data_IF_532836195785
#
_entry.id   IF_532836195785
#
_cell.length_a   1.000
_cell.length_b   1.000
_cell.length_c   1.000
_cell.angle_alpha   90.00
_cell.angle_beta   90.00
_cell.angle_gamma   90.00
#
_symmetry.space_group_name_H-M   'P 1'
#
loop_
_entity.id
_entity.type
_entity.pdbx_description
1 polymer ?
#
# COMPACT_ATOMS: atom_id res chain seq x y z
N UNK A 1 -9.64 5.57 11.55
CA UNK A 1 -7.92 4.83 11.05
C UNK A 1 -8.00 3.53 9.92
N UNK A 2 -8.52 2.50 10.60
CA UNK A 2 -8.74 1.22 9.68
C UNK A 2 -9.50 1.44 8.49
N UNK A 3 -10.72 2.66 8.11
CA UNK A 3 -11.27 2.44 6.86
C UNK A 3 -10.47 3.00 6.06
N UNK A 4 -9.39 3.44 6.51
CA UNK A 4 -8.74 3.91 4.96
C UNK A 4 -7.95 2.81 5.15
N UNK A 5 -6.89 2.51 5.68
CA UNK A 5 -6.33 0.98 5.37
C UNK A 5 -7.03 0.28 4.67
N UNK A 6 -8.27 -0.07 4.49
CA UNK A 6 -9.15 -0.86 3.91
C UNK A 6 -9.91 -0.15 2.72
N UNK A 7 -9.55 1.05 2.62
CA UNK A 7 -9.48 2.03 1.45
C UNK A 7 -8.86 1.24 0.41
N UNK A 8 -7.65 1.01 1.01
CA UNK A 8 -6.28 1.54 -0.07
C UNK A 8 -6.55 0.03 -0.50
N UNK A 9 -6.92 -1.29 0.57
CA UNK A 9 -7.07 -2.90 0.02
C UNK A 9 -7.85 -2.80 -1.06
N UNK A 10 -9.08 -2.61 -0.98
CA UNK A 10 -10.39 -2.55 -2.05
C UNK A 10 -9.42 -1.46 -3.68
N UNK A 11 -8.27 -0.40 -3.48
CA UNK A 11 -7.66 -0.17 -4.48
C UNK A 11 -6.93 -0.43 -4.84
N UNK A 12 -5.96 -1.57 -4.20
CA UNK A 12 -5.03 -2.62 -4.84
C UNK A 12 -5.76 -3.72 -5.09
N UNK A 13 -7.01 -4.57 -4.85
CA UNK A 13 -7.81 -5.51 -5.14
C UNK A 13 -8.19 -6.01 -6.50
N UNK A 14 -8.17 -4.31 -7.37
CA UNK A 14 -8.87 -5.29 -8.75
C UNK A 14 -7.51 -5.49 -9.35
N UNK A 15 -6.49 -4.86 -9.08
CA UNK A 15 -4.64 -5.62 -10.03
C UNK A 15 -4.58 -6.59 -9.68
N UNK A 16 -5.02 -7.04 -8.38
CA UNK A 16 -4.02 -8.29 -7.65
C UNK A 16 -5.77 -9.41 -7.39
N UNK A 17 -6.43 -9.73 -7.86
CA UNK A 17 -7.14 -10.85 -8.34
C UNK A 17 -6.82 -12.18 -7.78
N UNK A 18 -5.63 -11.78 -8.31
CA UNK A 18 -4.86 -13.06 -8.27
C UNK A 18 -3.90 -13.66 -7.16
N UNK A 19 -3.21 -12.54 -6.45
CA UNK A 19 -2.51 -12.24 -5.60
C UNK A 19 -3.03 -12.40 -4.13
N UNK A 20 -4.45 -11.80 -4.30
CA UNK A 20 -4.87 -11.31 -2.61
C UNK A 20 -5.97 -11.88 -2.65
N UNK A 21 -6.37 -12.39 -1.47
CA UNK A 21 -8.12 -13.41 -1.43
C UNK A 21 -8.63 -11.87 -1.48
N UNK A 22 -9.84 -12.53 -1.53
CA UNK A 22 -11.51 -11.42 -2.14
C UNK A 22 -11.18 -10.89 -0.13
N UNK A 23 -11.76 -9.00 0.05
CA UNK A 23 -12.24 -8.84 0.75
C UNK A 23 -12.95 -9.78 1.79
N UNK A 24 -13.49 -9.66 1.16
CA UNK A 24 -15.07 -10.76 2.11
C UNK A 24 -14.22 -12.25 2.61
N UNK A 25 -13.19 -12.49 2.10
CA UNK A 25 -12.59 -13.81 2.68
C UNK A 25 -11.84 -13.26 3.98
N UNK A 26 -11.25 -12.23 4.24
CA UNK A 26 -10.27 -11.42 4.90
C UNK A 26 -11.23 -11.61 6.49
N UNK A 27 -11.41 -12.95 7.02
CA UNK A 27 -12.16 -12.90 8.46
C UNK A 27 -11.45 -13.00 9.26
N UNK A 28 -11.27 -12.64 10.88
CA UNK A 28 -10.62 -12.75 12.00
C UNK A 28 -10.13 -11.20 12.54
N UNK A 29 -9.75 -11.71 13.58
CA UNK A 29 -10.05 -10.26 14.47
C UNK A 29 -8.51 -10.20 14.41
N UNK A 30 -7.52 -10.43 13.23
CA UNK A 30 -6.15 -9.25 12.89
C UNK A 30 -6.68 -8.82 12.16
N UNK A 31 -7.56 -8.45 11.18
CA UNK A 31 -7.64 -8.01 9.70
C UNK A 31 -8.04 -6.49 10.30
N UNK A 32 -8.52 -5.74 11.38
CA UNK A 32 -8.48 -4.97 11.57
C UNK A 32 -7.34 -4.37 12.16
N UNK A 33 -6.76 -4.38 13.32
CA UNK A 33 -5.26 -4.40 13.27
C UNK A 33 -4.20 -4.06 12.62
N UNK A 34 -4.78 -5.01 11.07
CA UNK A 34 -3.84 -5.08 10.03
C UNK A 34 -4.51 -3.42 8.95
N UNK A 35 -5.17 -3.25 9.42
CA UNK A 35 -5.74 -2.03 8.23
C UNK A 35 -5.50 -0.63 9.08
N UNK A 36 -5.23 -0.77 10.38
CA UNK A 36 -4.72 0.01 10.74
C UNK A 36 -3.73 0.41 11.39
N UNK A 37 -2.37 -0.20 10.82
CA UNK A 37 -1.34 -0.75 10.50
C UNK A 37 -0.96 -0.31 9.58
N UNK A 38 -1.59 -0.80 8.35
CA UNK A 38 -1.60 -0.42 6.82
C UNK A 38 -1.78 1.10 6.98
N UNK A 39 -2.80 1.37 6.98
CA UNK A 39 -2.97 2.91 7.04
C UNK A 39 -2.02 4.06 7.96
N UNK A 40 -1.82 3.51 8.91
CA UNK A 40 -0.63 4.20 9.69
C UNK A 40 1.05 4.17 8.75
N UNK A 41 1.06 3.02 8.58
CA UNK A 41 2.46 2.77 7.31
C UNK A 41 2.51 3.45 5.86
N UNK A 42 1.34 3.66 5.60
CA UNK A 42 0.76 4.24 4.45
C UNK A 42 1.36 5.11 3.83
N UNK A 43 1.12 6.34 5.00
CA UNK A 43 2.00 8.15 4.76
C UNK A 43 3.61 7.44 4.53
N UNK A 44 4.71 6.60 4.88
CA UNK A 44 5.78 6.24 4.96
C UNK A 44 6.28 6.33 3.23
N UNK A 45 5.07 5.77 2.32
CA UNK A 45 5.43 5.93 0.68
C UNK A 45 5.74 7.13 0.24
N UNK A 46 5.20 8.55 1.46
CA UNK A 46 5.46 9.50 0.60
C UNK A 46 6.58 10.16 0.51
N UNK A 47 7.54 9.36 1.71
CA UNK A 47 9.01 9.72 1.73
C UNK A 47 10.17 9.19 0.58
N UNK A 48 10.06 7.77 0.21
CA UNK A 48 10.21 6.86 -0.74
C UNK A 48 9.71 7.64 -2.39
N UNK A 49 8.61 8.07 -2.11
CA UNK A 49 7.72 8.90 -3.32
C UNK A 49 9.11 10.20 -3.52
N UNK A 50 9.34 11.35 -2.61
CA UNK A 50 9.46 12.14 -2.52
C UNK A 50 11.33 11.80 -2.61
N UNK A 51 11.98 10.54 -2.69
CA UNK A 51 13.41 10.14 -2.66
C UNK A 51 13.35 9.69 -3.99
N UNK A 52 12.48 9.09 -4.83
CA UNK A 52 12.55 8.87 -6.25
C UNK A 52 12.40 9.93 -6.85
N UNK A 53 11.59 10.89 -6.39
CA UNK A 53 11.32 12.45 -7.30
C UNK A 53 12.39 13.10 -7.32
N UNK A 54 13.24 13.47 -6.19
CA UNK A 54 14.53 14.29 -6.13
C UNK A 54 15.27 13.41 -6.58
N UNK A 55 15.66 12.47 -7.02
CA UNK A 55 17.22 11.58 -7.63
C UNK A 55 16.38 12.31 -9.48
N UNK A 56 15.26 12.00 -9.64
CA UNK A 56 14.60 12.12 -11.46
C UNK A 56 14.55 13.64 -11.13
N UNK A 57 14.28 15.01 -10.68
CA UNK A 57 14.41 16.09 -10.64
C UNK A 57 15.54 16.79 -11.34
N UNK A 58 17.10 15.74 -10.86
CA UNK A 58 18.68 16.05 -11.11
C UNK A 58 18.40 15.38 -12.81
N UNK A 59 17.65 15.16 -13.36
CA UNK A 59 17.53 14.72 -14.81
C UNK A 59 16.66 16.03 -15.60
N UNK A 60 16.38 16.83 -15.22
CA UNK A 60 15.59 18.12 -15.90
C UNK A 60 14.31 17.81 -16.47
N UNK A 61 13.66 16.56 -16.11
CA UNK A 61 12.24 15.85 -16.17
C UNK A 61 11.44 17.14 -15.87
N UNK A 62 10.04 17.46 -16.70
CA UNK A 62 8.82 18.29 -16.22
C UNK A 62 7.91 17.67 -14.95
N UNK A 63 7.99 18.52 -13.95
CA UNK A 63 7.27 18.21 -13.07
C UNK A 63 6.05 17.48 -12.65
N UNK A 64 4.58 17.58 -13.98
CA UNK A 64 4.01 16.92 -14.25
C UNK A 64 4.21 15.18 -14.34
N UNK A 65 5.24 14.85 -14.87
CA UNK A 65 5.94 13.90 -14.70
C UNK A 65 6.02 12.87 -13.43
N UNK A 66 6.73 14.01 -12.82
CA UNK A 66 7.18 13.34 -11.32
C UNK A 66 5.79 13.61 -10.60
N UNK A 67 5.00 13.97 -10.69
CA UNK A 67 3.68 14.04 -9.62
C UNK A 67 2.63 12.57 -10.47
N UNK A 68 2.94 12.45 -11.81
CA UNK A 68 2.40 10.80 -12.28
C UNK A 68 2.90 9.81 -11.71
N UNK A 69 4.27 9.56 -11.53
CA UNK A 69 5.21 8.70 -11.00
C UNK A 69 4.85 8.58 -9.55
N UNK A 70 4.73 9.59 -9.21
CA UNK A 70 4.40 9.39 -7.40
C UNK A 70 2.86 8.20 -7.08
N UNK A 71 1.58 9.10 -7.68
CA UNK A 71 0.73 7.37 -7.76
C UNK A 71 1.23 6.24 -7.97
N UNK A 72 1.81 5.71 -8.65
CA UNK A 72 1.72 4.43 -8.65
C UNK A 72 3.00 3.82 -7.80
N UNK A 73 4.11 4.86 -7.28
CA UNK A 73 4.83 4.35 -5.85
C UNK A 73 3.88 4.58 -4.41
N UNK A 74 3.06 5.42 -4.57
CA UNK A 74 2.31 5.27 -3.35
C UNK A 74 1.54 3.89 -3.51
N UNK A 75 1.08 3.64 -4.44
CA UNK A 75 -0.22 2.73 -4.70
C UNK A 75 0.62 1.32 -4.32
N UNK A 76 2.21 1.45 -5.15
CA UNK A 76 3.00 0.02 -5.17
C UNK A 76 3.18 -0.24 -3.44
N UNK A 77 3.40 1.17 -2.63
CA UNK A 77 4.02 0.51 -1.54
C UNK A 77 2.50 0.12 -0.54
N UNK A 78 1.28 0.74 -1.13
CA UNK A 78 0.24 -0.14 -0.39
C UNK A 78 0.08 -1.59 -0.42
N UNK A 79 0.47 -2.06 -2.14
CA UNK A 79 0.72 -3.48 -2.23
C UNK A 79 1.16 -4.14 -1.25
N UNK A 80 2.92 -3.82 -1.18
CA UNK A 80 3.90 -4.39 -0.25
C UNK A 80 3.41 -4.37 1.30
N UNK A 81 2.40 -3.00 1.78
CA UNK A 81 2.52 -3.50 3.28
C UNK A 81 1.09 -4.47 2.88
N UNK A 82 0.18 -4.30 2.62
CA UNK A 82 -0.62 -5.89 2.25
C UNK A 82 -0.50 -6.95 1.76
N UNK A 83 0.65 -7.36 1.14
CA UNK A 83 1.18 -8.41 1.52
C UNK A 83 1.60 -8.97 2.50
N UNK A 84 2.89 -7.80 2.94
CA UNK A 84 3.42 -8.36 4.12
C UNK A 84 2.47 -8.88 5.40
N UNK A 85 1.71 -7.93 5.36
CA UNK A 85 0.62 -8.19 6.98
C UNK A 85 -0.17 -9.58 6.78
N UNK A 86 -0.55 -9.88 5.29
CA UNK A 86 -1.93 -11.20 4.85
C UNK A 86 -0.62 -12.23 4.96
N UNK A 87 0.61 -12.60 4.71
CA UNK A 87 1.18 -13.64 4.88
C UNK A 87 1.99 -13.67 6.08
N UNK A 88 1.85 -12.23 7.24
CA UNK A 88 2.64 -12.48 8.37
C UNK A 88 1.50 -12.73 9.43
N UNK A 89 0.23 -12.19 9.15
CA UNK A 89 -0.46 -12.10 10.47
C UNK A 89 -1.32 -13.64 10.40
N UNK A 90 -1.62 -14.05 9.80
CA UNK A 90 -2.03 -15.52 9.56
C UNK A 90 -0.67 -16.83 10.34
N UNK A 91 0.11 -16.10 10.00
CA UNK A 91 1.48 -17.39 10.45
C UNK A 91 1.37 -17.43 11.91
N UNK A 92 1.13 -16.05 13.11
CA UNK A 92 1.21 -16.07 14.16
C UNK A 92 0.00 -16.46 14.96
N UNK A 93 -0.85 -16.48 14.55
CA UNK A 93 -2.39 -17.24 15.16
C UNK A 93 -2.72 -18.56 14.95
N UNK A 94 -1.41 -19.37 14.30
CA UNK A 94 -1.47 -20.53 14.51
C UNK A 94 -0.83 -21.17 15.44
#
# INVERSE_FOLDING_TARGET
>A
MGAMGFGLYYLVFPISKSLFPHPDSLSGDWVWPTAIYVGLLWPFGFIFGAIIVHFLEGKGRPNKILYFLYIPILWLWAVILWLHFVDYMPRINK
#
